data_IF_854093956154
#
_entry.id   IF_854093956154
#
_cell.length_a   1.000
_cell.length_b   1.000
_cell.length_c   1.000
_cell.angle_alpha   90.00
_cell.angle_beta   90.00
_cell.angle_gamma   90.00
#
_symmetry.space_group_name_H-M   'P 1'
#
loop_
_entity.id
_entity.type
_entity.pdbx_description
1 polymer ?
#
# COMPACT_ATOMS: atom_id res chain seq x y z
N UNK A 1 37.00 -20.98 20.59
CA UNK A 1 35.40 -20.86 19.95
C UNK A 1 35.47 -19.63 18.89
N UNK A 2 35.17 -19.49 17.51
CA UNK A 2 35.32 -18.42 16.76
C UNK A 2 34.24 -17.59 17.16
N UNK A 3 34.76 -15.98 16.72
CA UNK A 3 34.20 -14.97 17.44
C UNK A 3 32.75 -15.17 16.59
N UNK A 4 31.61 -14.47 17.57
CA UNK A 4 30.40 -14.11 17.11
C UNK A 4 30.54 -12.93 15.72
N UNK A 5 30.48 -12.97 14.48
CA UNK A 5 30.50 -12.17 13.35
C UNK A 5 29.13 -10.97 13.95
N UNK A 6 29.89 -10.17 14.40
CA UNK A 6 28.86 -8.67 14.48
C UNK A 6 28.91 -8.41 13.30
N UNK A 7 28.90 -8.86 12.02
CA UNK A 7 28.62 -8.22 10.56
C UNK A 7 27.64 -7.34 11.02
N UNK A 8 28.00 -6.08 10.80
CA UNK A 8 26.98 -4.93 11.10
C UNK A 8 25.76 -5.00 10.24
N UNK A 9 24.91 -4.86 11.09
CA UNK A 9 23.23 -5.21 10.94
C UNK A 9 22.40 -4.54 10.41
N UNK A 10 23.24 -3.84 8.67
CA UNK A 10 22.60 -4.08 8.16
C UNK A 10 20.91 -4.96 7.68
N UNK A 11 20.23 -4.57 7.43
CA UNK A 11 18.84 -5.18 7.31
C UNK A 11 19.04 -5.66 6.17
N UNK A 12 19.11 -6.57 6.09
CA UNK A 12 18.74 -7.30 4.57
C UNK A 12 17.89 -6.75 3.72
N UNK A 13 18.35 -5.52 2.39
CA UNK A 13 17.89 -4.72 1.44
C UNK A 13 16.98 -5.43 0.28
N UNK A 14 15.32 -6.10 1.00
CA UNK A 14 14.73 -6.83 -0.37
C UNK A 14 14.76 -5.94 -1.39
N UNK A 15 15.26 -6.11 -2.17
CA UNK A 15 14.89 -5.79 -3.69
C UNK A 15 13.41 -6.19 -4.01
N UNK A 16 12.72 -5.09 -5.21
CA UNK A 16 10.94 -5.67 -5.94
C UNK A 16 12.06 -6.54 -6.52
N UNK A 17 10.97 -7.59 -6.66
CA UNK A 17 10.55 -9.15 -7.43
C UNK A 17 9.81 -8.92 -8.31
N UNK A 18 9.22 -8.34 -8.76
CA UNK A 18 7.66 -8.40 -9.92
C UNK A 18 7.03 -7.12 -10.04
N UNK A 19 6.81 -6.99 -10.96
CA UNK A 19 6.13 -5.08 -12.03
C UNK A 19 5.45 -4.61 -10.91
N UNK A 20 4.79 -4.91 -9.95
CA UNK A 20 4.06 -4.36 -8.83
C UNK A 20 4.56 -3.61 -7.71
N UNK A 21 5.88 -4.48 -7.32
CA UNK A 21 6.80 -3.89 -6.81
C UNK A 21 7.38 -2.85 -6.83
N UNK A 22 7.85 -3.11 -8.73
CA UNK A 22 8.65 -2.31 -8.95
C UNK A 22 7.78 -0.62 -9.30
N UNK A 23 6.97 -0.91 -9.84
CA UNK A 23 6.12 0.62 -9.93
C UNK A 23 5.90 1.31 -8.34
N UNK A 24 5.80 0.50 -7.33
CA UNK A 24 5.15 1.45 -6.41
C UNK A 24 6.25 1.61 -5.68
N UNK A 25 7.35 0.85 -5.55
CA UNK A 25 8.90 1.15 -5.01
C UNK A 25 9.53 2.29 -6.18
N UNK A 26 9.37 2.54 -7.34
CA UNK A 26 9.37 3.65 -8.04
C UNK A 26 9.07 5.19 -7.54
N UNK A 27 7.71 5.27 -7.67
CA UNK A 27 6.78 5.90 -6.66
C UNK A 27 7.65 6.38 -5.33
N UNK A 28 7.59 5.08 -4.59
CA UNK A 28 8.24 5.77 -3.60
C UNK A 28 9.50 6.29 -3.19
N UNK A 29 10.30 5.84 -4.04
CA UNK A 29 11.79 6.23 -4.48
C UNK A 29 12.09 7.52 -5.20
N UNK A 30 10.94 7.78 -5.87
CA UNK A 30 10.74 9.21 -6.42
C UNK A 30 10.81 10.82 -5.38
N UNK A 31 9.49 10.18 -4.53
CA UNK A 31 8.92 11.13 -3.82
C UNK A 31 9.59 11.48 -2.57
N UNK A 32 10.30 10.40 -1.94
CA UNK A 32 11.32 10.46 -0.72
C UNK A 32 12.12 10.97 -0.97
N UNK A 33 13.04 10.82 -2.58
CA UNK A 33 14.39 10.95 -3.14
C UNK A 33 15.39 10.34 -2.82
N UNK A 34 15.22 8.87 -2.47
CA UNK A 34 16.19 7.89 -2.18
C UNK A 34 15.92 6.59 -3.02
N UNK A 35 16.88 5.70 -3.03
CA UNK A 35 16.79 4.06 -3.63
C UNK A 35 17.50 3.65 -2.60
N UNK A 36 17.88 3.70 -1.03
CA UNK A 36 18.37 3.25 -0.80
C UNK A 36 17.44 2.32 1.05
N UNK A 37 16.60 1.66 0.41
CA UNK A 37 15.71 0.92 0.97
C UNK A 37 15.19 -0.16 0.21
N UNK A 38 14.59 -1.90 1.01
CA UNK A 38 13.90 -2.31 0.79
C UNK A 38 11.86 -2.11 0.67
N UNK A 39 11.44 -3.19 -0.33
CA UNK A 39 10.33 -3.22 0.11
C UNK A 39 9.29 -3.20 0.84
N UNK A 40 10.34 -3.43 2.12
CA UNK A 40 9.58 -4.36 3.52
C UNK A 40 10.38 -3.34 4.49
N UNK A 41 10.68 -2.13 4.31
CA UNK A 41 10.97 -0.70 4.73
C UNK A 41 10.00 -0.35 4.89
N UNK A 42 9.54 0.23 6.54
CA UNK A 42 8.32 1.07 6.83
C UNK A 42 8.79 2.42 6.17
N UNK A 43 7.34 3.19 5.51
CA UNK A 43 7.58 4.74 4.93
C UNK A 43 8.23 5.66 6.17
N UNK A 44 7.74 5.54 7.76
CA UNK A 44 8.42 6.28 8.33
C UNK A 44 9.82 6.19 8.77
N UNK A 45 10.37 5.10 8.89
CA UNK A 45 11.95 4.31 9.00
C UNK A 45 12.35 5.38 8.20
N UNK A 46 11.54 5.48 6.17
CA UNK A 46 12.72 5.69 5.60
C UNK A 46 12.69 7.65 5.46
N UNK A 47 12.07 8.52 6.77
CA UNK A 47 12.16 9.61 6.37
C UNK A 47 11.10 10.23 5.50
N UNK A 48 9.46 9.41 5.70
CA UNK A 48 8.18 9.96 5.10
C UNK A 48 7.24 10.31 6.12
N UNK A 49 6.54 11.31 5.30
CA UNK A 49 5.62 12.40 6.19
C UNK A 49 4.79 12.18 5.70
N UNK A 50 3.40 13.10 6.08
CA UNK A 50 2.17 13.49 6.30
C UNK A 50 2.13 13.99 3.93
N UNK A 51 3.16 14.88 3.58
CA UNK A 51 2.91 15.36 2.12
C UNK A 51 3.81 14.33 1.50
N UNK A 52 4.64 13.52 1.65
CA UNK A 52 5.53 12.77 0.78
C UNK A 52 3.96 11.69 0.79
N UNK A 53 3.11 11.47 1.54
CA UNK A 53 2.09 10.40 1.57
C UNK A 53 1.31 10.62 0.93
N UNK A 54 0.95 11.71 0.83
CA UNK A 54 -0.34 12.59 0.06
C UNK A 54 0.62 12.72 -1.63
N UNK A 55 1.69 12.71 -1.70
CA UNK A 55 2.01 12.82 -2.94
C UNK A 55 1.97 11.45 -3.89
N UNK A 56 2.45 10.59 -2.39
CA UNK A 56 2.54 8.81 -2.82
C UNK A 56 1.33 8.27 -3.57
N UNK A 57 0.25 8.75 -2.72
CA UNK A 57 -1.41 8.33 -3.06
C UNK A 57 -1.54 8.80 -4.50
N UNK A 58 -1.59 10.45 -4.36
CA UNK A 58 -2.26 11.26 -5.44
C UNK A 58 -1.35 10.54 -6.73
N UNK A 59 -0.09 9.92 -7.02
CA UNK A 59 0.73 9.59 -8.04
C UNK A 59 0.02 7.99 -8.26
N UNK A 60 -0.45 7.63 -7.16
CA UNK A 60 -1.08 5.95 -7.71
C UNK A 60 -2.58 6.49 -7.97
N UNK A 61 -3.11 7.41 -7.98
CA UNK A 61 -4.50 7.78 -8.47
C UNK A 61 -5.33 6.72 -8.55
N UNK A 62 -5.37 6.44 -7.20
CA UNK A 62 -6.52 5.62 -6.68
C UNK A 62 -7.67 6.25 -5.63
N UNK A 63 -8.76 5.94 -5.80
CA UNK A 63 -9.80 6.55 -5.03
C UNK A 63 -10.17 6.09 -3.73
N UNK A 64 -9.64 5.31 -3.17
CA UNK A 64 -9.64 5.20 -1.74
C UNK A 64 -8.47 5.03 -0.97
N UNK A 65 -8.07 6.89 -0.55
CA UNK A 65 -6.99 7.63 -0.28
C UNK A 65 -6.74 7.10 1.31
N UNK A 66 -8.07 7.21 2.28
CA UNK A 66 -7.65 7.03 3.37
C UNK A 66 -6.91 5.68 4.07
N UNK A 67 -7.32 4.50 3.29
CA UNK A 67 -6.59 3.64 3.83
C UNK A 67 -5.17 3.35 3.53
N UNK A 68 -5.05 3.83 2.27
CA UNK A 68 -3.53 3.90 1.96
C UNK A 68 -2.83 5.38 2.70
N UNK A 69 -3.52 6.31 3.16
CA UNK A 69 -3.02 7.41 3.72
C UNK A 69 -2.51 6.26 5.10
N UNK A 70 -3.30 6.12 6.11
CA UNK A 70 -3.18 5.33 7.51
C UNK A 70 -2.58 4.43 7.33
N UNK A 71 -2.16 3.51 5.95
CA UNK A 71 -1.39 2.25 6.39
C UNK A 71 0.06 3.15 5.88
N UNK A 72 0.80 4.12 5.01
CA UNK A 72 2.10 4.99 5.00
C UNK A 72 2.11 5.46 6.28
N UNK A 73 1.76 6.29 6.95
CA UNK A 73 1.46 6.72 8.46
C UNK A 73 1.38 5.95 9.78
N UNK A 74 1.05 4.56 9.43
CA UNK A 74 1.72 4.24 10.46
C UNK A 74 2.39 2.44 9.72
N UNK A 75 3.44 3.63 9.32
CA UNK A 75 4.97 2.84 9.26
C UNK A 75 4.83 1.52 7.80
N UNK A 76 3.46 1.73 7.06
CA UNK A 76 3.54 0.54 6.21
C UNK A 76 4.23 0.59 5.38
N UNK A 77 4.69 -0.87 4.60
CA UNK A 77 5.93 -0.93 3.68
C UNK A 77 5.25 -0.98 2.29
N UNK A 78 5.94 -0.95 1.20
CA UNK A 78 5.22 -1.53 -0.05
C UNK A 78 5.10 -2.72 -0.28
N UNK A 79 5.15 -3.83 -0.03
CA UNK A 79 4.63 -5.21 0.26
C UNK A 79 3.15 -4.73 1.43
N UNK A 80 3.05 -3.54 2.13
CA UNK A 80 1.76 -4.07 2.79
C UNK A 80 0.70 -2.96 1.80
N UNK A 81 1.16 -2.03 0.93
CA UNK A 81 0.78 -1.10 0.65
C UNK A 81 -0.34 -1.73 -0.55
N UNK A 82 0.82 -2.84 -1.49
CA UNK A 82 0.38 -2.97 -2.28
C UNK A 82 -0.45 -4.49 -2.18
N UNK A 83 -0.73 -4.76 -0.93
CA UNK A 83 -1.58 -5.47 0.05
C UNK A 83 -3.09 -5.24 -0.19
N UNK A 84 -2.66 -4.16 0.21
CA UNK A 84 -4.01 -3.03 0.40
C UNK A 84 -4.42 -2.95 -1.24
N UNK A 85 -3.56 -2.72 -1.93
CA UNK A 85 -4.44 -2.60 -3.78
C UNK A 85 -5.01 -3.91 -3.89
N UNK A 86 -4.35 -5.15 -3.77
CA UNK A 86 -5.04 -6.17 -3.86
C UNK A 86 -6.41 -6.48 -3.90
N UNK A 87 -6.64 -5.86 -2.35
CA UNK A 87 -7.39 -6.47 -1.26
C UNK A 87 -8.80 -4.57 -1.49
N UNK A 88 -8.42 -4.65 -3.32
CA UNK A 88 -9.56 -3.41 -3.73
C UNK A 88 -11.17 -3.91 -3.44
N UNK A 89 -12.07 -3.61 -2.54
CA UNK A 89 -13.30 -3.73 -2.49
C UNK A 89 -14.09 -3.45 -3.16
N UNK A 90 -14.30 -4.35 -4.06
CA UNK A 90 -15.15 -4.42 -5.21
C UNK A 90 -16.11 -4.30 -5.31
N UNK A 91 -16.66 -2.71 -5.77
CA UNK A 91 -18.37 -2.07 -5.59
C UNK A 91 -19.12 -3.37 -5.23
N UNK A 92 -19.34 -4.97 -4.74
CA UNK A 92 -20.02 -5.19 -4.32
C UNK A 92 -21.41 -4.95 -3.04
N UNK A 93 -21.14 -3.62 -2.48
CA UNK A 93 -21.80 -2.73 -1.74
C UNK A 93 -23.18 -2.02 -2.62
N UNK A 94 -22.72 -1.55 -3.99
CA UNK A 94 -23.33 -1.24 -5.10
C UNK A 94 -24.02 -1.84 -5.70
N UNK A 95 -23.32 -3.08 -6.20
CA UNK A 95 -24.17 -3.86 -6.76
C UNK A 95 -25.13 -4.64 -5.72
N UNK A 96 -24.85 -4.84 -4.69
CA UNK A 96 -26.22 -5.19 -3.59
C UNK A 96 -27.42 -4.15 -3.33
N UNK A 97 -26.69 -2.86 -3.18
CA UNK A 97 -27.83 -2.16 -2.68
C UNK A 97 -28.68 -1.74 -4.28
N UNK A 98 -28.28 -2.24 -5.49
CA UNK A 98 -28.72 -1.92 -6.62
C UNK A 98 -29.56 -3.25 -6.87
N UNK A 99 -29.12 -4.58 -5.99
CA UNK A 99 -29.89 -6.11 -6.36
C UNK A 99 -31.00 -5.69 -5.41
N UNK A 100 -30.82 -4.86 -4.26
CA UNK A 100 -31.76 -4.86 -2.84
C UNK A 100 -33.00 -3.75 -3.57
N UNK A 101 -32.55 -3.08 -4.61
CA UNK A 101 -33.85 -1.88 -5.18
C UNK A 101 -34.19 -2.97 -6.09
N UNK A 102 -33.71 -3.71 -6.65
CA UNK A 102 -34.17 -4.30 -8.14
C UNK A 102 -35.35 -5.33 -7.36
N UNK A 103 -34.81 -5.96 -6.40
CA UNK A 103 -35.72 -6.86 -5.83
C UNK A 103 -37.07 -6.19 -4.63
N UNK A 104 -37.02 -4.73 -4.69
CA UNK A 104 -37.82 -4.27 -4.08
C UNK A 104 -39.24 -3.68 -5.49
N UNK A 105 -37.95 -3.10 -6.44
CA UNK A 105 -39.13 -3.15 -7.72
C UNK A 105 -39.57 -4.16 -8.43
N UNK A 106 -39.02 -5.54 -8.64
CA UNK A 106 -39.60 -6.58 -9.08
C UNK A 106 -40.97 -7.33 -8.26
N UNK A 107 -41.34 -6.48 -7.43
CA UNK A 107 -42.66 -6.77 -6.25
C UNK A 107 -42.38 -8.10 -5.60
N UNK A 108 -41.78 -7.80 -4.92
CA UNK A 108 -42.09 -8.99 -3.70
C UNK A 108 -42.32 -8.06 -1.83
N UNK A 109 -42.86 -7.11 -2.35
CA UNK A 109 -44.27 -6.48 -1.34
C UNK A 109 -44.67 -8.35 -0.57
N UNK A 110 -44.84 -8.60 0.36
CA UNK A 110 -45.90 -9.56 0.85
C UNK A 110 -45.67 -11.10 -0.10
#
# INVERSE_FOLDING_TARGET
LPEPDLGSGEREIMEPRNDAEHWLFGIWAETIGNKNFGVTNGFIELGGDSLSAMRIVSAMNIEATDRYMLNLLNNGSVISQLELLAHQPRHSAELQGLQDFMQVLSGKDN
#
